data_IF_903348075942
#
_entry.id   IF_903348075942
#
_cell.length_a   1.000
_cell.length_b   1.000
_cell.length_c   1.000
_cell.angle_alpha   90.00
_cell.angle_beta   90.00
_cell.angle_gamma   90.00
#
_symmetry.space_group_name_H-M   'P 1'
#
loop_
_entity.id
_entity.type
_entity.pdbx_description
1 polymer ?
#
# COMPACT_ATOMS: atom_id res chain seq x y z
N UNK A 1 -23.66 -0.16 -4.21
CA UNK A 1 -22.88 0.09 -3.25
C UNK A 1 -21.53 0.80 -4.16
N UNK A 2 -21.70 1.84 -3.88
CA UNK A 2 -20.98 3.27 -4.33
C UNK A 2 -19.87 4.10 -3.45
N UNK A 3 -19.79 3.08 -1.76
CA UNK A 3 -19.25 4.27 -1.03
C UNK A 3 -17.37 3.74 -0.76
N UNK A 4 -17.01 2.32 -1.21
CA UNK A 4 -15.98 1.85 -0.71
C UNK A 4 -14.48 2.41 -1.70
N UNK A 5 -14.50 2.45 -3.36
CA UNK A 5 -13.60 3.55 -3.76
C UNK A 5 -13.23 5.09 -2.54
N UNK A 6 -14.65 5.90 -2.42
CA UNK A 6 -13.75 6.93 -1.92
C UNK A 6 -13.64 7.06 -0.58
N UNK A 7 -13.53 5.95 0.38
CA UNK A 7 -13.30 5.72 1.63
C UNK A 7 -11.87 5.41 1.57
N UNK A 8 -11.06 4.31 0.94
CA UNK A 8 -10.07 4.61 0.54
C UNK A 8 -9.10 5.62 -0.07
N UNK A 9 -9.75 6.35 -0.87
CA UNK A 9 -9.16 7.67 -1.43
C UNK A 9 -8.56 8.12 0.00
N UNK A 10 -10.23 8.70 0.71
CA UNK A 10 -10.10 9.68 1.74
C UNK A 10 -8.81 9.07 3.22
N UNK A 11 -8.92 7.88 3.29
CA UNK A 11 -7.93 7.17 4.46
C UNK A 11 -6.62 7.26 3.82
N UNK A 12 -6.41 8.08 2.37
CA UNK A 12 -4.83 7.46 1.82
C UNK A 12 -4.29 8.96 1.77
N UNK A 13 -5.53 10.31 2.04
CA UNK A 13 -4.88 11.54 2.50
C UNK A 13 -5.26 11.41 3.28
N UNK A 14 -5.70 11.23 4.55
CA UNK A 14 -5.74 11.33 6.27
C UNK A 14 -4.29 10.66 6.24
N UNK A 15 -3.79 9.99 5.57
CA UNK A 15 -2.31 9.44 5.86
C UNK A 15 -1.13 10.56 6.38
N UNK A 16 -1.33 11.80 5.56
CA UNK A 16 -0.54 13.04 5.91
C UNK A 16 -1.23 13.98 6.61
N UNK A 17 -2.48 13.53 7.25
CA UNK A 17 -2.80 14.81 8.34
C UNK A 17 -2.02 15.13 9.50
N UNK A 18 -2.49 16.30 10.12
CA UNK A 18 -1.88 17.05 11.39
C UNK A 18 -1.73 16.23 12.53
N UNK A 19 -2.53 15.62 12.64
CA UNK A 19 -3.19 14.90 13.97
C UNK A 19 -2.29 13.19 13.99
N UNK A 20 -1.46 12.93 14.43
CA UNK A 20 -0.72 11.64 14.21
C UNK A 20 -2.03 10.60 14.89
N UNK A 21 -2.82 10.72 15.57
CA UNK A 21 -3.95 10.00 15.75
C UNK A 21 -4.55 9.28 14.45
N UNK A 22 -4.93 10.66 13.52
CA UNK A 22 -5.71 10.27 12.33
C UNK A 22 -4.65 9.50 11.34
N UNK A 23 -3.54 10.05 11.22
CA UNK A 23 -2.61 9.08 10.56
C UNK A 23 -2.32 7.45 10.94
N UNK A 24 -2.54 7.38 12.11
CA UNK A 24 -2.18 6.00 12.95
C UNK A 24 -3.55 5.07 12.32
N UNK A 25 -4.50 5.88 12.86
CA UNK A 25 -6.42 5.21 12.02
C UNK A 25 -5.95 5.38 11.11
N UNK A 26 -5.66 6.24 10.06
CA UNK A 26 -5.86 5.75 8.69
C UNK A 26 -5.26 4.55 8.44
N UNK A 27 -3.59 4.77 8.40
CA UNK A 27 -2.42 3.41 8.14
C UNK A 27 -3.76 2.19 8.79
N UNK A 28 -3.73 1.98 9.73
CA UNK A 28 -4.39 0.47 10.48
C UNK A 28 -5.66 0.16 9.48
N UNK A 29 -6.63 1.42 9.53
CA UNK A 29 -7.64 1.00 8.16
C UNK A 29 -7.28 0.28 7.06
N UNK A 30 -6.64 0.86 6.36
CA UNK A 30 -6.19 0.70 5.14
C UNK A 30 -5.14 -0.78 5.08
N UNK A 31 -4.66 -1.38 6.13
CA UNK A 31 -4.50 -2.84 6.40
C UNK A 31 -5.76 -3.58 6.60
N UNK A 32 -6.54 -3.16 7.13
CA UNK A 32 -7.76 -4.26 7.81
C UNK A 32 -8.89 -3.88 6.28
N UNK A 33 -8.84 -2.96 5.47
CA UNK A 33 -9.76 -3.08 4.26
C UNK A 33 -8.87 -4.42 3.59
N UNK A 34 -7.97 -4.61 3.39
CA UNK A 34 -6.97 -5.65 2.51
C UNK A 34 -6.64 -5.69 1.29
N UNK A 35 -7.54 -6.13 0.35
CA UNK A 35 -7.22 -6.44 -0.86
C UNK A 35 -7.78 -5.32 -1.38
N UNK A 36 -8.93 -4.75 -1.23
CA UNK A 36 -9.30 -2.99 -2.41
C UNK A 36 -8.53 -2.05 -1.75
N UNK A 37 -8.03 -2.16 -0.74
CA UNK A 37 -6.34 -0.62 -0.79
C UNK A 37 -5.50 -1.25 -0.74
N UNK A 38 -5.10 -2.63 -1.86
CA UNK A 38 -3.76 -2.77 -2.08
C UNK A 38 -3.41 -2.02 -3.35
N UNK A 39 -3.64 -0.96 -3.44
CA UNK A 39 -3.79 -0.28 -5.04
C UNK A 39 -2.31 0.68 -4.43
N UNK A 40 -1.57 0.81 -5.76
CA UNK A 40 -0.33 1.57 -5.54
C UNK A 40 -0.01 2.84 -4.93
N UNK A 41 -1.21 3.77 -4.99
CA UNK A 41 -1.53 4.98 -4.13
C UNK A 41 -1.06 4.51 -2.69
N UNK A 42 -1.76 3.54 -2.36
CA UNK A 42 -1.90 3.25 -1.10
C UNK A 42 -0.86 2.46 -0.70
N UNK A 43 0.22 1.79 -1.24
CA UNK A 43 1.55 1.20 -1.15
C UNK A 43 2.25 2.27 -0.89
N UNK A 44 2.60 3.46 -1.56
CA UNK A 44 3.58 4.31 -1.68
C UNK A 44 2.95 5.65 -0.50
N UNK A 45 1.54 5.61 -0.17
CA UNK A 45 1.34 6.24 1.15
C UNK A 45 1.88 5.94 2.20
N UNK A 46 1.42 4.65 2.56
CA UNK A 46 1.90 3.75 3.55
C UNK A 46 3.67 3.60 3.52
N UNK A 47 4.33 3.24 2.42
CA UNK A 47 5.57 3.54 2.71
C UNK A 47 6.20 4.40 3.45
N UNK A 48 5.85 5.72 2.60
CA UNK A 48 5.89 6.91 3.54
C UNK A 48 5.68 7.15 4.63
N UNK A 49 4.62 6.83 5.60
CA UNK A 49 4.16 6.81 6.88
C UNK A 49 5.37 5.84 7.73
N UNK A 50 6.23 5.07 6.90
CA UNK A 50 6.61 4.10 7.63
C UNK A 50 8.40 4.80 8.19
N UNK A 51 7.95 5.96 7.72
CA UNK A 51 8.91 7.16 8.01
C UNK A 51 8.47 8.26 8.93
N UNK A 52 7.37 8.36 9.74
CA UNK A 52 6.54 9.09 10.65
C UNK A 52 7.40 8.99 11.84
N UNK A 53 7.44 10.31 12.29
CA UNK A 53 7.98 10.64 13.34
C UNK A 53 7.39 9.84 14.64
N UNK A 54 5.98 10.20 14.67
CA UNK A 54 5.11 8.97 15.65
C UNK A 54 5.39 7.51 15.57
N UNK A 55 5.73 7.15 16.78
CA UNK A 55 5.68 5.59 16.48
C UNK A 55 4.51 5.19 16.44
N UNK A 56 3.45 5.20 16.91
CA UNK A 56 2.43 4.70 16.49
C UNK A 56 1.79 4.59 15.24
N UNK A 57 1.76 5.68 14.06
CA UNK A 57 1.79 5.47 12.76
C UNK A 57 3.00 4.95 12.23
N UNK A 58 4.24 5.13 12.66
CA UNK A 58 5.30 3.95 11.99
C UNK A 58 4.78 2.26 12.04
N UNK A 59 4.37 2.26 13.84
CA UNK A 59 4.48 0.31 13.14
C UNK A 59 2.98 0.50 12.58
N UNK A 60 1.83 1.17 12.59
CA UNK A 60 0.82 0.62 12.10
C UNK A 60 0.81 0.31 10.08
N UNK A 61 2.07 1.33 10.11
CA UNK A 61 2.29 1.26 8.49
C UNK A 61 3.05 0.41 8.30
N UNK A 62 4.27 0.39 8.82
CA UNK A 62 4.86 -1.33 8.75
C UNK A 62 3.97 -2.35 8.90
N UNK A 63 2.52 -2.50 9.78
CA UNK A 63 1.69 -3.72 10.11
C UNK A 63 1.15 -4.20 8.77
N UNK A 64 0.12 -2.36 8.27
CA UNK A 64 -0.64 -2.55 7.27
C UNK A 64 0.10 -2.98 5.98
N UNK A 65 1.20 -2.71 5.30
CA UNK A 65 1.90 -2.62 4.63
C UNK A 65 2.45 -4.84 4.53
N UNK A 66 2.86 -4.83 5.78
CA UNK A 66 3.16 -6.22 5.76
C UNK A 66 1.80 -7.35 5.42
N UNK A 67 0.81 -6.56 6.20
CA UNK A 67 -0.99 -7.58 5.29
C UNK A 67 -0.60 -7.34 3.83
N UNK A 68 -0.64 -6.35 3.24
CA UNK A 68 -1.19 -5.74 1.81
C UNK A 68 -0.10 -6.68 1.17
N UNK A 69 1.10 -6.76 0.87
CA UNK A 69 1.99 -7.33 0.43
C UNK A 69 1.51 -9.03 0.87
N UNK A 70 1.49 -9.41 1.78
CA UNK A 70 1.25 -10.79 2.09
C UNK A 70 -0.29 -11.20 0.98
N UNK A 71 -0.86 -10.21 0.87
CA UNK A 71 -2.19 -10.56 0.32
C UNK A 71 -1.86 -10.47 -1.45
N UNK A 72 -0.92 -9.50 -1.64
CA UNK A 72 -0.57 -9.57 -3.14
C UNK A 72 0.09 -10.66 -3.44
N UNK A 73 1.23 -11.58 -2.49
CA UNK A 73 2.02 -12.51 -3.00
C UNK A 73 1.03 -14.07 -3.05
N UNK A 74 -0.11 -13.87 -2.05
CA UNK A 74 -1.06 -15.28 -2.26
C UNK A 74 -2.23 -15.07 -3.36
N UNK A 75 -1.99 -13.86 -4.28
CA UNK A 75 -2.95 -14.47 -5.22
C UNK A 75 -2.21 -14.85 -6.47
N UNK A 76 -2.78 -16.10 -6.98
CA UNK A 76 -1.88 -16.46 -8.78
C UNK A 76 -0.92 -15.68 -8.95
N UNK A 77 0.49 -15.65 -9.17
CA UNK A 77 1.15 -14.93 -9.73
C UNK A 77 0.74 -15.15 -11.40
N UNK A 78 -0.29 -14.10 -12.10
CA UNK A 78 0.57 -14.19 -13.48
C UNK A 78 1.02 -13.16 -13.64
N UNK A 79 2.33 -13.21 -13.30
CA UNK A 79 3.44 -12.04 -12.94
C UNK A 79 4.53 -12.44 -14.48
N UNK A 80 3.68 -12.72 -15.88
CA UNK A 80 4.01 -12.83 -17.19
C UNK A 80 4.54 -11.31 -16.93
N UNK A 81 6.06 -11.23 -17.30
CA UNK A 81 6.73 -9.74 -18.35
C UNK A 81 6.50 -8.41 -17.09
N UNK A 82 7.95 -8.00 -16.30
CA UNK A 82 8.65 -7.62 -15.92
C UNK A 82 10.14 -7.72 -15.24
N UNK A 83 10.20 -9.06 -15.78
CA UNK A 83 12.08 -8.92 -15.68
C UNK A 83 12.40 -8.30 -17.25
N UNK A 84 12.62 -7.19 -17.21
CA UNK A 84 13.37 -6.50 -18.66
C UNK A 84 14.50 -7.69 -18.97
N UNK A 85 13.96 -7.99 -20.52
CA UNK A 85 15.37 -8.78 -21.47
C UNK A 85 16.18 -7.64 -21.43
N UNK A 86 17.42 -7.63 -21.12
CA UNK A 86 18.01 -7.31 -21.16
C UNK A 86 18.72 -7.71 -23.11
N UNK A 87 17.99 -7.37 -23.86
CA UNK A 87 18.37 -7.12 -25.55
C UNK A 87 19.87 -7.99 -25.64
N UNK A 88 19.27 -9.16 -26.02
CA UNK A 88 19.56 -10.20 -26.72
C UNK A 88 19.59 -9.66 -28.35
N UNK A 89 20.67 -9.00 -28.86
CA UNK A 89 20.40 -8.95 -30.77
C UNK A 89 20.14 -10.32 -31.33
N UNK A 90 19.09 -10.67 -31.93
CA UNK A 90 18.77 -11.75 -32.94
C UNK A 90 20.10 -11.72 -34.14
N UNK A 91 20.28 -12.65 -34.84
CA UNK A 91 21.51 -12.93 -35.07
C UNK A 91 21.45 -12.87 -36.79
N UNK A 92 22.70 -12.44 -37.30
CA UNK A 92 23.00 -12.53 -39.31
C UNK A 92 24.35 -13.64 -38.53
#
# INVERSE_FOLDING_TARGET
LAGTPTLIEQLTVMINDEDAYAREAAARTLGRIGMAAASGAVLNALTKAMEDPDANVHEAAVDSLTRLRKIRATLPLNLSSARKNPTEPLPV
#
